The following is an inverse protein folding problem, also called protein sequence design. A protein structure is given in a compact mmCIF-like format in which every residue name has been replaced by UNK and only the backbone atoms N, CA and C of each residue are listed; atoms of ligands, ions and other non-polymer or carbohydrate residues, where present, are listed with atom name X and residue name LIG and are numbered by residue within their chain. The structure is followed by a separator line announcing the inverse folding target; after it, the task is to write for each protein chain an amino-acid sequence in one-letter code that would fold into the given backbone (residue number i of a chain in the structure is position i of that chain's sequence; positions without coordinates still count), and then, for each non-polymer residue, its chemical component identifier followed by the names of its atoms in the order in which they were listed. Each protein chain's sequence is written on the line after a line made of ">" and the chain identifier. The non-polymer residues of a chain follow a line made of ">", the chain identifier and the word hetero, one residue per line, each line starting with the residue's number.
data_IF_095328485709
#
_entry.id   IF_095328485709
#
_cell.length_a   1.000
_cell.length_b   1.000
_cell.length_c   1.000
_cell.angle_alpha   90.00
_cell.angle_beta   90.00
_cell.angle_gamma   90.00
#
_symmetry.space_group_name_H-M   'P 1'
#
loop_
_entity.id
_entity.type
_entity.pdbx_description
1 polymer ?
#
# COMPACT_ATOMS: atom_id res chain seq x y z
N UNK A 1 1.26 -12.42 -1.43
CA UNK A 1 1.13 -11.45 -1.54
C UNK A 1 1.02 -10.01 -0.41
N UNK A 2 2.43 -8.79 -1.39
CA UNK A 2 2.94 -8.50 -0.31
C UNK A 2 2.18 -7.10 -0.52
N UNK A 3 1.57 -6.57 0.65
CA UNK A 3 0.93 -5.36 0.36
C UNK A 3 1.89 -4.36 1.12
N UNK A 4 1.54 -3.24 -0.04
CA UNK A 4 2.28 -1.69 0.53
C UNK A 4 2.15 -1.21 1.55
N UNK A 5 1.05 -1.45 2.48
CA UNK A 5 0.57 -1.01 3.27
C UNK A 5 1.10 -1.69 4.41
N UNK A 6 1.01 -2.89 4.25
CA UNK A 6 1.70 -3.98 5.31
C UNK A 6 3.03 -4.15 5.24
N UNK A 7 3.93 -3.52 3.78
CA UNK A 7 5.33 -3.12 4.14
C UNK A 7 6.18 -1.83 4.72
N UNK A 8 4.82 -0.72 4.62
CA UNK A 8 5.16 0.47 5.57
C UNK A 8 5.37 0.15 6.69
N UNK A 9 4.14 -0.37 6.99
CA UNK A 9 3.56 -0.22 8.56
C UNK A 9 5.12 -1.26 9.09
N UNK A 10 5.10 -2.29 8.86
CA UNK A 10 6.32 -3.34 9.18
C UNK A 10 7.51 -2.57 9.04
N UNK A 11 7.97 -1.76 7.90
CA UNK A 11 9.02 -1.32 8.34
C UNK A 11 9.35 -0.12 9.45
N UNK A 12 7.78 1.06 9.61
CA UNK A 12 7.77 2.04 10.32
C UNK A 12 8.25 1.38 11.65
N UNK A 13 7.14 0.20 12.28
CA UNK A 13 7.23 -0.48 13.41
C UNK A 13 9.02 -0.98 13.83
N UNK A 14 9.50 -1.59 12.76
CA UNK A 14 10.79 -2.41 12.72
C UNK A 14 11.76 -1.05 13.36
N UNK A 15 11.66 0.10 12.66
CA UNK A 15 12.57 1.57 12.64
C UNK A 15 12.24 2.11 14.14
N UNK A 16 10.78 2.45 14.35
CA UNK A 16 10.29 2.46 15.84
C UNK A 16 11.01 1.93 16.78
N UNK A 17 10.96 0.06 16.53
CA UNK A 17 11.83 -0.23 17.71
C UNK A 17 13.23 -0.34 17.40
N UNK A 18 13.95 -0.14 16.62
CA UNK A 18 15.36 0.13 16.93
C UNK A 18 15.72 1.65 17.25
N UNK A 19 14.94 2.18 17.22
CA UNK A 19 15.04 3.49 18.08
C UNK A 19 14.84 3.28 19.34
N UNK A 20 14.36 2.26 19.90
CA UNK A 20 14.11 1.92 21.18
C UNK A 20 13.29 2.33 21.89
N UNK A 21 11.45 2.61 21.30
CA UNK A 21 10.25 2.44 21.68
C UNK A 21 9.73 0.63 21.52
N UNK A 22 8.92 1.06 22.30
CA UNK A 22 8.30 -0.24 22.43
C UNK A 22 6.84 -0.08 21.97
N UNK A 23 6.90 -1.06 20.52
CA UNK A 23 6.32 -0.90 19.57
C UNK A 23 5.39 -2.44 19.61
N UNK A 24 4.34 -2.46 19.61
CA UNK A 24 2.79 -3.37 19.40
C UNK A 24 2.41 -3.45 17.96
N UNK A 25 2.81 -3.91 17.18
CA UNK A 25 2.27 -3.98 15.54
C UNK A 25 1.58 -5.12 15.86
N UNK A 26 -0.03 -4.91 15.23
CA UNK A 26 -1.29 -5.88 15.71
C UNK A 26 -1.75 -6.24 14.35
N UNK A 27 -1.46 -7.36 13.85
CA UNK A 27 -2.11 -7.64 12.27
C UNK A 27 -3.96 -7.47 12.55
N UNK A 28 -4.58 -7.53 11.92
CA UNK A 28 -5.85 -7.26 11.54
C UNK A 28 -6.42 -7.80 10.35
N UNK A 29 -7.07 -8.98 10.70
CA UNK A 29 -7.67 -9.41 9.19
C UNK A 29 -6.97 -10.71 8.79
N UNK A 30 -6.12 -10.27 8.39
CA UNK A 30 -4.55 -11.12 8.21
C UNK A 30 -3.67 -11.51 8.65
N UNK A 31 -2.47 -12.37 8.87
CA UNK A 31 -1.19 -11.87 9.37
C UNK A 31 -0.31 -11.02 8.02
N UNK A 32 0.25 -10.18 8.87
CA UNK A 32 1.53 -9.33 7.72
C UNK A 32 1.78 -9.90 7.33
N UNK A 33 2.32 -9.93 5.90
CA UNK A 33 2.95 -10.44 4.83
C UNK A 33 3.88 -9.44 3.97
N UNK A 34 5.13 -9.41 4.49
CA UNK A 34 6.41 -8.46 4.42
C UNK A 34 7.28 -9.20 3.48
N UNK A 35 8.21 -9.05 2.68
CA UNK A 35 9.12 -9.44 2.41
C UNK A 35 10.76 -9.04 3.25
N UNK A 36 10.26 -8.31 4.12
CA UNK A 36 10.96 -7.84 5.40
C UNK A 36 11.11 -8.85 6.64
N UNK A 37 11.84 -8.51 7.43
CA UNK A 37 12.01 -9.42 8.72
C UNK A 37 10.49 -9.01 9.35
N UNK A 38 9.75 -9.80 10.04
CA UNK A 38 8.41 -9.69 10.35
C UNK A 38 8.42 -9.30 11.59
N UNK A 39 7.76 -8.03 11.97
CA UNK A 39 7.77 -7.49 13.40
C UNK A 39 6.70 -7.29 14.01
N UNK A 40 5.72 -8.06 13.47
CA UNK A 40 3.96 -8.20 13.55
C UNK A 40 4.09 -9.00 14.51
N UNK A 41 3.10 -9.00 15.97
CA UNK A 41 2.62 -10.04 16.75
C UNK A 41 2.14 -10.98 15.84
N UNK A 42 1.92 -12.50 16.70
CA UNK A 42 1.49 -13.42 16.34
C UNK A 42 -0.11 -13.87 16.30
N UNK A 43 -0.70 -12.70 17.30
CA UNK A 43 -2.53 -12.63 17.17
C UNK A 43 -2.77 -11.73 15.63
N UNK A 44 -3.53 -12.80 15.54
CA UNK A 44 -4.52 -11.72 14.35
C UNK A 44 -5.55 -11.50 14.95
N UNK A 45 -6.13 -10.43 15.25
CA UNK A 45 -7.85 -9.65 15.50
C UNK A 45 -8.64 -9.83 14.16
N UNK A 46 -9.53 -9.85 14.34
CA UNK A 46 -10.36 -9.82 13.47
C UNK A 46 -10.72 -10.88 12.28
N UNK A 47 -9.87 -12.10 12.50
CA UNK A 47 -9.68 -13.16 11.75
C UNK A 47 -10.70 -13.60 10.98
N UNK A 48 -10.64 -13.58 8.92
CA UNK A 48 -11.68 -13.71 8.08
C UNK A 48 -12.74 -14.74 8.56
N UNK A 49 -12.73 -15.68 9.16
CA UNK A 49 -13.72 -17.04 9.78
C UNK A 49 -14.48 -15.97 10.81
N UNK A 50 -14.36 -15.79 11.90
CA UNK A 50 -14.92 -15.30 12.96
C UNK A 50 -15.58 -14.09 12.41
N UNK A 51 -15.09 -12.92 11.33
CA UNK A 51 -15.86 -12.07 11.00
C UNK A 51 -16.70 -12.36 9.90
N UNK A 52 -16.61 -13.69 9.29
CA UNK A 52 -17.72 -14.47 8.09
C UNK A 52 -18.99 -14.93 8.86
N UNK A 53 -18.39 -15.29 10.20
CA UNK A 53 -19.33 -16.57 10.61
C UNK A 53 -20.36 -15.25 11.44
N UNK A 54 -19.52 -13.92 11.84
CA UNK A 54 -20.83 -12.92 12.70
C UNK A 54 -21.34 -12.47 11.60
N UNK A 55 -21.04 -11.92 10.94
CA UNK A 55 -21.55 -11.30 9.60
C UNK A 55 -22.86 -12.41 8.94
N UNK A 56 -22.83 -13.59 9.28
CA UNK A 56 -23.95 -14.23 8.24
C UNK A 56 -24.67 -15.23 8.81
N UNK A 57 -24.36 -15.40 10.43
CA UNK A 57 -25.36 -16.48 11.59
C UNK A 57 -25.03 -15.96 12.42
N UNK A 58 -26.37 -14.98 12.71
CA UNK A 58 -26.75 -14.33 14.25
C UNK A 58 -26.32 -15.20 15.50
N UNK A 59 -26.88 -16.15 14.98
CA UNK A 59 -26.44 -17.24 16.49
C UNK A 59 -24.66 -16.92 16.66
N UNK A 60 -24.10 -17.03 16.22
CA UNK A 60 -22.28 -16.63 16.47
C UNK A 60 -21.37 -15.44 17.09
N UNK A 61 -22.86 -14.54 16.86
CA UNK A 61 -22.49 -13.15 17.60
C UNK A 61 -23.13 -13.28 18.91
N UNK A 62 -23.80 -13.86 19.85
CA UNK A 62 -24.07 -14.20 20.93
C UNK A 62 -23.07 -15.63 21.50
N UNK A 63 -22.42 -16.42 20.98
CA UNK A 63 -21.46 -17.91 21.40
C UNK A 63 -21.04 -16.74 22.63
N UNK A 64 -20.62 -17.41 23.64
CA UNK A 64 -19.80 -17.74 24.64
C UNK A 64 -18.11 -17.65 23.98
N UNK A 65 -17.30 -16.32 23.95
CA UNK A 65 -15.63 -16.20 24.06
C UNK A 65 -14.84 -17.68 24.01
N UNK A 66 -15.11 -18.54 24.99
CA UNK A 66 -14.48 -19.97 24.97
C UNK A 66 -14.91 -20.58 24.33
N UNK A 67 -15.40 -20.76 23.23
CA UNK A 67 -16.28 -21.78 22.07
C UNK A 67 -15.36 -21.32 20.77
N UNK A 68 -14.98 -19.63 20.55
CA UNK A 68 -14.05 -19.17 19.99
C UNK A 68 -12.60 -19.79 19.44
N UNK A 69 -11.93 -20.61 20.64
CA UNK A 69 -10.93 -21.37 20.30
C UNK A 69 -11.05 -23.23 19.37
N UNK A 70 -12.20 -23.05 19.40
CA UNK A 70 -12.50 -24.10 18.23
C UNK A 70 -12.52 -24.19 16.97
N UNK A 71 -12.88 -22.73 16.83
CA UNK A 71 -12.89 -21.92 15.41
C UNK A 71 -11.84 -21.35 14.76
N UNK A 72 -11.19 -20.91 15.68
CA UNK A 72 -9.50 -20.19 15.85
C UNK A 72 -8.72 -21.56 15.10
N UNK A 73 -9.20 -23.05 15.58
CA UNK A 73 -8.03 -23.29 15.00
C UNK A 73 -7.17 -23.61 13.62
N UNK A 74 -6.10 -24.09 13.02
CA UNK A 74 -5.69 -23.83 12.02
C UNK A 74 -5.80 -25.14 11.16
N UNK A 75 -6.72 -25.86 11.54
CA UNK A 75 -8.10 -26.94 10.78
C UNK A 75 -8.68 -26.27 10.37
N UNK A 76 -10.09 -25.56 11.13
CA UNK A 76 -10.50 -24.79 10.37
C UNK A 76 -10.80 -24.17 10.00
N UNK A 77 -9.36 -22.98 9.70
CA UNK A 77 -8.91 -22.15 8.69
C UNK A 77 -8.52 -23.24 7.52
N UNK A 78 -7.75 -24.17 7.27
CA UNK A 78 -7.78 -24.49 6.05
C UNK A 78 -9.08 -25.03 5.57
N UNK A 79 -10.03 -25.39 6.69
CA UNK A 79 -11.37 -26.17 5.71
C UNK A 79 -12.01 -24.89 5.02
N UNK A 80 -12.40 -24.51 5.79
CA UNK A 80 -13.01 -22.74 4.74
C UNK A 80 -11.77 -21.92 3.92
N UNK A 81 -10.57 -22.06 3.76
CA UNK A 81 -9.82 -21.86 2.99
C UNK A 81 -9.80 -22.24 1.51
N UNK A 82 -10.31 -23.75 1.76
CA UNK A 82 -10.45 -24.62 0.65
C UNK A 82 -11.70 -24.45 0.21
N UNK A 83 -12.60 -23.43 -0.04
CA UNK A 83 -13.85 -22.94 -0.32
C UNK A 83 -13.00 -21.51 -0.11
N UNK A 84 -12.91 -21.07 -1.71
CA UNK A 84 -12.69 -19.60 -2.15
C UNK A 84 -13.96 -18.92 -1.79
N UNK A 85 -14.56 -18.11 -0.73
CA UNK A 85 -15.14 -17.36 0.18
C UNK A 85 -15.09 -16.29 -1.65
N UNK A 86 -16.12 -16.48 -2.40
CA UNK A 86 -16.36 -15.30 -3.62
C UNK A 86 -16.62 -14.25 -2.60
N UNK A 87 -15.71 -12.90 -2.61
CA UNK A 87 -16.63 -11.90 -1.84
C UNK A 87 -17.24 -11.27 -2.71
N UNK A 88 -18.23 -11.30 -3.05
CA UNK A 88 -19.44 -10.24 -3.46
C UNK A 88 -19.34 -9.21 -3.10
N UNK A 89 -19.73 -8.03 -4.29
CA UNK A 89 -18.99 -6.58 -3.46
C UNK A 89 -20.11 -5.98 -2.50
N UNK A 90 -21.47 -6.56 -2.33
CA UNK A 90 -22.54 -6.38 -1.39
C UNK A 90 -22.06 -6.72 0.06
N UNK A 91 -21.34 -8.18 0.07
CA UNK A 91 -20.84 -8.64 1.19
C UNK A 91 -19.81 -7.86 2.03
N UNK A 92 -18.88 -6.90 0.95
CA UNK A 92 -18.34 -6.38 0.88
C UNK A 92 -18.11 -5.01 2.00
N UNK A 93 -19.32 -4.51 1.11
CA UNK A 93 -20.00 -2.94 1.44
C UNK A 93 -20.96 -3.58 2.99
N UNK A 94 -21.57 -4.66 3.32
CA UNK A 94 -22.12 -5.17 4.30
C UNK A 94 -21.14 -5.40 5.95
N UNK A 95 -20.18 -6.09 5.58
CA UNK A 95 -19.10 -5.53 5.95
C UNK A 95 -18.16 -4.52 6.53
N UNK A 96 -18.25 -3.90 5.80
CA UNK A 96 -17.36 -2.46 5.55
C UNK A 96 -18.03 -1.56 6.81
N UNK A 97 -19.88 -1.22 6.40
CA UNK A 97 -20.69 -0.59 7.18
C UNK A 97 -20.78 -1.24 8.75
N UNK A 98 -20.49 -2.41 8.92
CA UNK A 98 -20.74 -2.98 9.96
C UNK A 98 -19.45 -2.63 10.71
N UNK A 99 -18.53 -2.92 10.43
CA UNK A 99 -16.87 -2.52 10.79
C UNK A 99 -16.63 -0.98 11.42
N UNK A 100 -17.48 -0.10 10.24
CA UNK A 100 -17.37 1.22 10.49
C UNK A 100 -18.94 1.67 11.73
N UNK A 101 -19.55 0.82 11.90
CA UNK A 101 -20.19 1.06 13.04
C UNK A 101 -19.79 0.66 14.41
N UNK A 102 -18.47 0.19 14.96
CA UNK A 102 -18.00 -0.23 15.42
C UNK A 102 -18.72 -1.41 16.52
N UNK A 103 -18.99 -0.89 17.99
CA UNK A 103 -19.37 -1.50 18.95
C UNK A 103 -21.06 -1.71 18.55
N UNK A 104 -21.47 -0.82 17.50
CA UNK A 104 -22.71 -1.39 17.45
C UNK A 104 -22.70 -2.04 15.99
N UNK A 105 -21.95 -2.72 15.47
CA UNK A 105 -21.84 -3.27 14.66
C UNK A 105 -21.71 -4.80 14.91
N UNK A 106 -21.51 -5.67 13.61
CA UNK A 106 -21.85 -7.25 14.10
C UNK A 106 -20.71 -7.59 14.86
N UNK A 107 -19.75 -6.83 13.95
CA UNK A 107 -17.99 -7.14 14.86
C UNK A 107 -17.86 -7.29 16.48
N UNK A 108 -18.87 -6.56 17.22
CA UNK A 108 -18.81 -5.93 18.42
C UNK A 108 -18.38 -6.52 19.64
N UNK A 109 -18.07 -8.17 19.25
CA UNK A 109 -17.20 -9.29 19.95
C UNK A 109 -16.11 -9.09 19.86
N UNK A 110 -15.59 -9.10 19.02
CA UNK A 110 -14.21 -9.45 18.28
C UNK A 110 -13.98 -7.78 18.69
N UNK A 111 -14.15 -7.00 18.40
CA UNK A 111 -13.94 -5.76 19.41
C UNK A 111 -13.54 -5.80 20.27
N UNK A 112 -14.61 -6.72 21.52
CA UNK A 112 -14.22 -6.46 22.77
C UNK A 112 -13.23 -7.42 23.15
N UNK A 113 -13.16 -8.36 22.31
CA UNK A 113 -11.56 -9.49 22.65
C UNK A 113 -10.21 -8.54 22.54
N UNK A 114 -10.45 -7.47 20.97
CA UNK A 114 -8.93 -6.42 21.13
C UNK A 114 -9.21 -5.86 22.15
N UNK A 115 -10.17 -5.23 22.69
CA UNK A 115 -9.97 -4.25 24.00
C UNK A 115 -9.55 -5.03 25.54
N UNK A 116 -9.89 -6.08 25.64
CA UNK A 116 -9.88 -7.02 26.15
C UNK A 116 -8.65 -7.10 26.38
N UNK A 117 -7.48 -7.62 25.67
CA UNK A 117 -6.32 -7.80 25.39
C UNK A 117 -5.28 -6.42 25.26
N UNK A 118 -5.85 -5.24 24.98
CA UNK A 118 -5.04 -4.52 25.26
C UNK A 118 -4.82 -3.95 26.20
N UNK A 119 -6.20 -4.25 27.46
CA UNK A 119 -5.78 -3.75 28.76
C UNK A 119 -4.92 -4.53 29.42
N UNK A 120 -4.44 -5.87 28.97
CA UNK A 120 -3.30 -6.92 29.52
C UNK A 120 -1.88 -6.29 29.25
N UNK A 121 -1.87 -5.41 27.87
CA UNK A 121 -0.40 -4.95 27.41
C UNK A 121 -0.03 -3.99 28.73
N UNK A 122 1.16 -3.68 28.16
CA UNK A 122 2.02 -2.39 28.57
C UNK A 122 1.22 -1.62 28.09
N UNK A 123 1.15 -0.42 28.86
CA UNK A 123 0.33 0.90 28.94
C UNK A 123 1.06 1.98 27.40
N UNK A 124 -0.19 2.03 26.39
CA UNK A 124 0.73 2.63 25.19
C UNK A 124 0.67 4.50 25.42
N UNK A 125 0.98 4.97 24.65
CA UNK A 125 0.89 6.48 25.00
C UNK A 125 0.39 6.81 23.72
N UNK A 126 0.27 6.37 22.84
CA UNK A 126 -0.83 6.67 21.37
C UNK A 126 -0.88 5.43 20.48
N UNK A 127 -2.34 5.33 20.39
CA UNK A 127 -2.63 4.36 19.17
C UNK A 127 -2.66 4.63 17.57
N UNK A 128 -1.93 3.91 16.37
CA UNK A 128 -2.16 4.29 14.91
C UNK A 128 -3.33 3.25 14.37
N UNK A 129 -4.35 3.54 13.77
CA UNK A 129 -4.91 3.04 12.84
C UNK A 129 -4.32 3.07 11.13
N UNK A 130 -4.69 1.69 11.05
CA UNK A 130 -3.38 1.96 9.65
C UNK A 130 -4.22 2.32 8.53
N UNK A 131 -5.67 2.67 8.66
CA UNK A 131 -6.48 3.28 7.81
C UNK A 131 -7.63 3.95 7.77
N UNK A 132 -8.39 4.59 7.18
CA UNK A 132 -10.11 5.12 8.22
C UNK A 132 -10.90 3.92 7.86
N UNK A 133 -10.82 3.03 7.50
CA UNK A 133 -12.05 1.77 7.08
C UNK A 133 -12.41 1.25 8.64
N UNK A 134 -11.06 1.41 9.83
CA UNK A 134 -10.94 1.25 11.20
C UNK A 134 -11.31 2.19 12.16
N UNK A 135 -12.05 3.43 11.53
CA UNK A 135 -12.24 4.40 12.85
C UNK A 135 -13.50 3.69 13.41
N UNK A 136 -14.25 3.05 13.05
CA UNK A 136 -15.05 2.14 13.94
C UNK A 136 -14.35 1.65 15.55
N UNK A 137 -13.01 1.75 15.40
CA UNK A 137 -12.23 1.24 16.59
C UNK A 137 -11.83 2.69 17.33
N UNK A 138 -11.88 3.89 16.99
CA UNK A 138 -11.53 5.07 17.62
C UNK A 138 -12.11 5.13 18.81
N UNK A 139 -12.63 5.51 18.58
CA UNK A 139 -14.17 5.82 20.03
C UNK A 139 -14.02 4.84 21.03
N UNK A 140 -13.94 3.41 20.83
CA UNK A 140 -13.42 2.40 21.76
C UNK A 140 -12.27 2.46 22.42
N UNK A 141 -11.31 2.40 21.61
CA UNK A 141 -10.29 2.18 22.03
C UNK A 141 -9.77 3.48 22.79
N UNK A 142 -9.95 5.03 22.98
CA UNK A 142 -9.92 6.17 23.33
C UNK A 142 -11.00 5.97 24.23
N UNK A 143 -11.71 5.81 24.57
CA UNK A 143 -12.43 5.64 26.17
C UNK A 143 -11.79 4.33 26.74
N UNK A 144 -11.32 3.07 26.26
CA UNK A 144 -10.59 2.04 27.30
C UNK A 144 -9.15 2.44 27.37
N UNK A 145 -8.71 2.83 26.48
CA UNK A 145 -6.77 3.27 27.30
C UNK A 145 -6.49 4.47 26.90
N UNK A 146 -7.40 5.56 26.72
CA UNK A 146 -7.33 7.18 27.01
C UNK A 146 -6.16 7.51 26.84
N UNK A 147 -5.48 7.20 25.42
CA UNK A 147 -4.18 7.57 24.64
C UNK A 147 -4.83 8.00 23.43
N UNK A 148 -4.04 8.82 22.83
CA UNK A 148 -4.19 9.52 21.97
C UNK A 148 -4.82 8.44 20.41
N UNK A 149 -5.46 8.70 19.58
CA UNK A 149 -5.72 7.91 18.23
C UNK A 149 -5.04 8.52 17.37
N UNK A 150 -4.37 7.98 16.26
CA UNK A 150 -4.16 8.85 15.21
C UNK A 150 -4.59 7.54 14.30
N UNK A 151 -4.63 8.01 12.60
CA UNK A 151 -4.68 7.19 11.75
C UNK A 151 -4.28 7.27 10.14
N UNK A 152 -3.32 6.35 9.84
CA UNK A 152 -2.82 6.51 8.53
C UNK A 152 -3.61 6.49 7.61
N UNK A 153 -3.69 7.28 6.41
CA UNK A 153 -4.42 7.48 5.17
C UNK A 153 -3.54 7.24 3.99
N UNK A 154 -3.75 5.59 3.41
CA UNK A 154 -2.83 5.41 2.34
C UNK A 154 -2.79 4.44 1.05
N UNK A 155 -4.17 5.28 1.01
CA UNK A 155 -4.96 4.10 -0.74
C UNK A 155 -6.57 3.85 -0.57
N UNK A 156 -7.43 4.28 0.31
CA UNK A 156 -8.61 3.55 1.16
C UNK A 156 -10.05 4.03 0.62
N UNK A 157 -9.84 5.32 -0.42
CA UNK A 157 -10.66 5.81 -1.09
C UNK A 157 -10.95 5.08 -2.59
N UNK A 158 -9.83 4.25 -3.06
CA UNK A 158 -10.05 3.50 -4.21
C UNK A 158 -11.03 2.35 -3.91
N UNK A 159 -11.09 1.95 -2.66
CA UNK A 159 -11.77 -0.02 -1.95
C UNK A 159 -13.27 1.09 -1.44
N UNK A 160 -13.50 2.40 -1.29
CA UNK A 160 -14.80 3.01 -0.90
C UNK A 160 -15.50 3.55 -1.75
N UNK A 161 -14.99 3.79 -3.15
CA UNK A 161 -15.46 3.94 -4.64
C UNK A 161 -16.04 2.90 -5.07
N UNK A 162 -14.97 1.61 -4.91
CA UNK A 162 -15.74 0.27 -5.64
C UNK A 162 -16.31 -0.06 -4.63
N UNK A 163 -17.30 -0.07 -3.47
CA UNK A 163 -18.50 -0.47 -2.80
C UNK A 163 -19.69 -0.40 -3.43
N UNK A 164 -19.96 0.72 -4.09
CA UNK A 164 -20.89 0.95 -4.80
C UNK A 164 -21.99 1.91 -3.74
N UNK A 165 -23.25 1.96 -4.05
CA UNK A 165 -24.22 2.91 -3.31
C UNK A 165 -25.08 1.37 -2.53
N UNK A 166 -25.66 1.63 -1.85
CA UNK A 166 -25.81 2.46 -0.99
C UNK A 166 -24.19 2.53 0.42
N UNK A 167 -23.71 1.66 0.08
CA UNK A 167 -22.58 1.18 1.23
C UNK A 167 -21.21 2.53 1.21
N UNK A 168 -20.94 3.09 0.21
CA UNK A 168 -19.77 4.11 -0.26
C UNK A 168 -20.74 5.00 0.53
N UNK A 169 -21.33 5.49 0.54
CA UNK A 169 -22.10 6.88 1.11
C UNK A 169 -22.28 6.41 2.67
N UNK A 170 -22.71 5.35 3.05
CA UNK A 170 -22.73 5.13 4.20
C UNK A 170 -21.41 5.01 4.97
N UNK A 171 -20.37 4.24 4.55
CA UNK A 171 -19.40 4.26 4.99
C UNK A 171 -18.46 6.09 4.94
N UNK A 172 -18.79 6.37 3.90
CA UNK A 172 -18.25 7.87 4.28
C UNK A 172 -18.54 8.29 5.38
N UNK A 173 -20.04 8.58 5.87
CA UNK A 173 -20.72 9.02 6.55
C UNK A 173 -20.36 8.63 8.11
N UNK A 174 -20.00 7.03 7.94
CA UNK A 174 -19.38 7.17 9.46
C UNK A 174 -17.96 7.45 10.19
N UNK A 175 -17.30 6.76 8.74
CA UNK A 175 -15.71 7.42 8.72
C UNK A 175 -16.31 8.97 8.98
N UNK A 176 -16.36 9.94 8.71
CA UNK A 176 -16.85 11.28 9.33
C UNK A 176 -17.35 11.70 10.69
N UNK A 177 -18.30 11.12 10.65
CA UNK A 177 -18.63 10.92 12.54
C UNK A 177 -17.95 10.76 13.46
N UNK A 178 -16.75 9.13 13.07
CA UNK A 178 -15.63 8.35 13.60
C UNK A 178 -14.92 9.67 13.88
N UNK A 179 -14.42 10.66 12.84
CA UNK A 179 -12.81 11.44 12.69
C UNK A 179 -12.86 12.41 14.22
N UNK A 180 -13.97 12.75 14.55
CA UNK A 180 -13.88 13.33 16.19
C UNK A 180 -12.81 12.63 16.71
N UNK A 181 -13.50 11.54 16.79
CA UNK A 181 -12.29 10.63 17.86
C UNK A 181 -10.53 10.31 17.24
N UNK A 182 -10.79 11.04 16.42
CA UNK A 182 -9.23 11.00 15.98
C UNK A 182 -8.31 12.15 16.31
N UNK A 183 -7.24 12.05 16.63
CA UNK A 183 -5.87 13.32 17.12
C UNK A 183 -5.52 13.59 16.09
N UNK A 184 -5.13 13.09 14.83
CA UNK A 184 -4.09 13.49 14.26
C UNK A 184 -4.42 12.37 13.02
N UNK A 185 -4.43 12.72 11.43
CA UNK A 185 -4.88 11.66 10.28
C UNK A 185 -3.02 12.02 9.59
N UNK A 186 -2.45 10.73 8.93
CA UNK A 186 -1.37 10.60 8.80
C UNK A 186 -1.36 10.20 7.42
N UNK A 187 -1.55 10.94 6.56
CA UNK A 187 -1.73 10.88 4.67
C UNK A 187 -0.21 10.39 4.36
N UNK A 188 -0.13 9.75 3.53
CA UNK A 188 1.57 9.08 3.22
C UNK A 188 2.34 10.05 2.34
N UNK A 189 1.29 10.93 1.71
CA UNK A 189 1.83 12.13 0.44
C UNK A 189 1.12 13.46 0.90
N UNK A 190 1.41 14.68 0.38
CA UNK A 190 1.10 15.86 0.23
C UNK A 190 -0.20 15.78 -0.07
N UNK A 191 0.07 15.22 -1.58
CA UNK A 191 -1.12 14.77 -2.72
C UNK A 191 -2.34 14.47 -2.25
N UNK A 192 -2.31 13.17 -1.64
CA UNK A 192 -2.90 12.61 -0.50
C UNK A 192 -3.41 13.34 0.83
N UNK A 193 -2.86 13.77 1.44
CA UNK A 193 -3.20 14.89 2.41
C UNK A 193 -4.58 15.89 1.89
N UNK A 194 -4.07 16.66 0.92
CA UNK A 194 -5.49 17.32 0.16
C UNK A 194 -6.67 17.09 0.05
N UNK A 195 -6.18 16.19 -1.05
CA UNK A 195 -7.71 14.82 -1.23
C UNK A 195 -8.33 14.10 -0.58
N UNK A 196 -7.92 13.28 0.32
CA UNK A 196 -9.00 12.84 1.61
C UNK A 196 -9.17 14.30 2.51
N UNK A 197 -8.17 15.08 2.96
CA UNK A 197 -8.87 16.39 3.31
C UNK A 197 -10.68 16.42 3.06
N UNK A 198 -10.70 16.81 1.53
CA UNK A 198 -11.79 17.00 1.19
C UNK A 198 -12.64 15.79 0.94
N UNK A 199 -12.12 14.56 0.73
CA UNK A 199 -13.17 13.63 0.42
C UNK A 199 -13.67 12.82 1.72
N UNK A 200 -12.72 12.97 2.57
CA UNK A 200 -13.24 12.66 3.98
C UNK A 200 -14.17 13.55 4.94
N UNK A 201 -13.80 14.57 4.37
CA UNK A 201 -14.43 16.20 5.29
C UNK A 201 -13.50 16.39 6.54
N UNK A 202 -12.20 15.85 6.63
CA UNK A 202 -11.49 16.54 8.05
C UNK A 202 -10.93 17.35 7.59
N UNK A 203 -11.19 18.44 8.89
CA UNK A 203 -10.08 19.43 8.61
C UNK A 203 -8.63 19.21 8.39
N UNK A 204 -7.97 20.42 7.49
CA UNK A 204 -6.83 19.74 7.37
C UNK A 204 -5.78 20.29 8.55
N UNK A 205 -6.32 21.38 9.25
CA UNK A 205 -5.81 20.84 10.95
C UNK A 205 -5.51 19.74 11.49
N UNK A 206 -6.02 18.78 11.10
CA UNK A 206 -5.86 17.18 11.55
C UNK A 206 -5.04 16.31 10.64
N UNK A 207 -4.49 16.81 9.39
CA UNK A 207 -3.61 15.75 8.30
C UNK A 207 -2.12 16.39 8.70
N UNK A 208 -1.38 15.77 9.09
CA UNK A 208 0.03 15.67 9.30
C UNK A 208 0.66 14.83 8.10
N UNK A 209 1.35 15.53 7.37
CA UNK A 209 1.91 14.61 6.18
C UNK A 209 3.12 13.77 6.91
N UNK A 210 2.92 12.09 6.64
CA UNK A 210 4.08 11.53 7.12
C UNK A 210 4.32 11.00 5.83
N UNK A 211 5.46 11.35 5.13
CA UNK A 211 5.98 10.04 3.78
C UNK A 211 6.30 8.85 3.87
N UNK A 212 6.11 8.34 3.23
CA UNK A 212 6.94 7.35 2.79
C UNK A 212 8.29 6.90 3.10
N UNK A 213 8.20 5.59 3.81
CA UNK A 213 10.38 5.48 3.99
C UNK A 213 10.37 3.78 3.57
N UNK A 214 11.15 3.21 2.88
CA UNK A 214 11.45 2.15 2.48
C UNK A 214 12.29 1.45 3.34
N UNK A 215 12.71 0.35 3.54
CA UNK A 215 14.06 0.11 4.16
C UNK A 215 15.10 -0.53 2.61
N UNK A 216 16.38 0.15 2.85
CA UNK A 216 17.24 0.13 1.92
C UNK A 216 17.96 -0.95 1.78
N UNK A 217 17.87 -1.88 2.54
CA UNK A 217 18.90 -3.01 2.84
C UNK A 217 18.83 -4.22 1.78
N UNK A 218 19.86 -4.61 1.27
CA UNK A 218 19.63 -4.79 -0.09
C UNK A 218 19.79 -3.94 -1.67
N UNK A 219 19.77 -2.73 -1.31
CA UNK A 219 19.05 -2.35 -2.67
C UNK A 219 20.44 -1.43 -2.23
N UNK A 220 21.05 -2.17 -3.36
CA UNK A 220 23.08 -1.20 -4.09
C UNK A 220 22.25 -0.69 -5.54
N UNK A 221 22.77 0.35 -5.58
CA UNK A 221 22.70 1.09 -6.88
C UNK A 221 23.77 0.00 -8.10
N UNK A 222 23.62 0.19 -9.11
CA UNK A 222 24.29 -0.85 -9.98
C UNK A 222 24.34 0.14 -11.37
N UNK A 223 25.53 0.52 -11.57
CA UNK A 223 25.66 0.96 -13.06
C UNK A 223 25.60 -0.55 -14.03
N UNK A 224 24.49 -0.63 -14.41
CA UNK A 224 24.14 -1.29 -15.81
C UNK A 224 25.32 -1.50 -17.00
N UNK A 225 26.09 -2.49 -17.32
CA UNK A 225 26.71 -2.71 -18.27
C UNK A 225 25.52 -2.84 -19.67
N UNK A 226 25.02 -1.62 -20.57
CA UNK A 226 24.45 -1.09 -21.51
C UNK A 226 24.41 -2.06 -22.93
N UNK A 227 25.09 -3.17 -22.47
CA UNK A 227 25.65 -4.31 -23.64
C UNK A 227 24.24 -5.29 -24.22
N UNK A 228 23.23 -5.24 -23.39
CA UNK A 228 22.06 -6.09 -23.51
C UNK A 228 21.19 -5.16 -23.95
N UNK A 229 20.17 -5.95 -24.24
CA UNK A 229 18.75 -5.15 -24.99
C UNK A 229 18.14 -4.05 -23.49
N UNK A 230 17.62 -2.90 -24.60
CA UNK A 230 17.25 -1.74 -23.61
C UNK A 230 15.79 -2.26 -22.59
N UNK A 231 15.68 -2.19 -21.80
CA UNK A 231 14.76 -3.09 -20.61
C UNK A 231 13.48 -1.95 -20.16
N UNK A 232 12.46 -2.40 -20.52
CA UNK A 232 11.20 -1.09 -19.69
C UNK A 232 11.28 -2.34 -18.87
N UNK A 233 10.86 -2.13 -17.54
CA UNK A 233 10.11 -2.88 -16.76
C UNK A 233 8.93 -2.02 -16.11
N UNK A 234 8.07 -3.23 -15.21
CA UNK A 234 6.70 -2.53 -14.38
C UNK A 234 7.10 -3.76 -13.40
N UNK A 235 6.72 -2.95 -12.53
CA UNK A 235 6.59 -3.76 -10.94
C UNK A 235 5.85 -3.32 -9.87
N UNK A 236 4.45 -3.82 -9.90
CA UNK A 236 3.44 -3.89 -9.02
C UNK A 236 2.58 -4.82 -9.10
N UNK A 237 1.82 -4.90 -8.60
CA UNK A 237 0.43 -6.22 -8.78
C UNK A 237 -0.17 -5.98 -10.33
N UNK A 238 -0.38 -7.27 -11.21
CA UNK A 238 -1.29 -7.29 -12.42
C UNK A 238 -2.63 -6.91 -12.00
N UNK A 239 -2.86 -5.74 -12.30
CA UNK A 239 -4.30 -4.63 -12.06
C UNK A 239 -4.34 -4.12 -13.14
N UNK A 240 -5.77 -4.04 -13.73
CA UNK A 240 -6.32 -2.23 -14.71
C UNK A 240 -5.60 -1.15 -14.00
N UNK A 241 -6.02 -0.85 -12.74
CA UNK A 241 -5.42 0.31 -12.31
C UNK A 241 -3.94 0.56 -12.10
N UNK A 242 -3.24 -0.74 -11.96
CA UNK A 242 -2.16 -0.41 -12.31
C UNK A 242 -1.19 -0.14 -13.30
N UNK A 243 -2.32 -0.18 -14.74
CA UNK A 243 -2.21 0.31 -15.90
C UNK A 243 -0.92 -0.56 -16.94
N UNK A 244 -0.64 -1.63 -16.76
CA UNK A 244 0.14 -2.56 -17.13
C UNK A 244 -0.24 -2.50 -18.76
N UNK A 245 -1.85 -2.30 -19.58
CA UNK A 245 -2.17 -2.58 -20.33
C UNK A 245 -1.55 -1.01 -21.29
N UNK A 246 -1.55 0.09 -20.33
CA UNK A 246 -0.94 1.62 -20.62
C UNK A 246 0.26 1.36 -21.29
N UNK A 247 0.91 0.50 -20.16
CA UNK A 247 2.47 0.65 -20.84
C UNK A 247 2.92 -0.32 -21.79
N UNK A 248 1.80 -1.26 -22.06
CA UNK A 248 2.04 -2.01 -23.58
C UNK A 248 1.81 -1.59 -24.72
N UNK A 249 0.78 -0.71 -24.79
CA UNK A 249 0.52 0.22 -25.61
C UNK A 249 2.09 1.34 -25.86
N UNK A 250 2.04 1.81 -24.71
CA UNK A 250 3.39 3.17 -25.09
C UNK A 250 4.50 2.45 -25.49
N UNK A 251 4.94 0.98 -24.96
CA UNK A 251 5.85 -0.18 -25.48
C UNK A 251 5.71 -0.35 -27.18
N UNK A 252 4.46 -0.65 -27.69
CA UNK A 252 4.25 -0.17 -28.79
C UNK A 252 4.91 0.46 -29.80
N UNK A 253 3.74 1.85 -29.01
CA UNK A 253 4.55 2.84 -29.71
C UNK A 253 5.94 3.52 -30.10
N UNK A 254 6.95 2.96 -28.88
CA UNK A 254 8.30 3.05 -28.49
C UNK A 254 9.10 1.61 -29.85
N UNK A 255 8.22 0.86 -29.49
CA UNK A 255 8.83 -0.17 -30.81
C UNK A 255 8.91 0.45 -32.05
N UNK A 256 7.70 0.68 -32.89
CA UNK A 256 7.23 1.69 -33.95
C UNK A 256 8.09 2.25 -34.24
N UNK A 257 9.40 3.29 -33.68
CA UNK A 257 9.96 3.91 -33.85
C UNK A 257 11.63 3.97 -33.54
N UNK A 258 11.54 2.46 -32.83
CA UNK A 258 13.06 1.94 -32.69
C UNK A 258 13.22 1.02 -32.99
N UNK A 259 12.47 0.11 -34.31
CA UNK A 259 13.06 -0.82 -35.18
C UNK A 259 14.48 -1.20 -35.49
N UNK A 260 14.95 -2.21 -34.86
CA UNK A 260 16.71 -2.53 -35.19
C UNK A 260 17.26 -2.46 -33.51
N UNK A 261 17.04 -1.51 -32.66
CA UNK A 261 17.44 -1.46 -31.43
C UNK A 261 17.26 -2.48 -30.89
N UNK A 262 18.27 -3.38 -29.96
CA UNK A 262 17.15 -4.49 -29.29
C UNK A 262 16.44 -4.13 -28.24
N UNK A 263 15.38 -4.67 -27.55
CA UNK A 263 14.57 -4.43 -26.44
C UNK A 263 13.44 -5.21 -25.88
N UNK A 264 13.37 -5.03 -24.28
CA UNK A 264 12.29 -5.83 -24.22
C UNK A 264 11.82 -5.52 -23.05
N UNK A 265 10.31 -5.57 -23.09
CA UNK A 265 9.23 -5.30 -21.63
C UNK A 265 8.72 -6.40 -20.30
N UNK A 266 9.44 -6.08 -19.39
CA UNK A 266 9.82 -6.83 -18.26
C UNK A 266 8.06 -6.36 -17.34
N UNK A 267 7.57 -7.72 -17.05
CA UNK A 267 6.32 -7.14 -15.77
C UNK A 267 6.96 -8.43 -14.81
N UNK A 268 6.91 -7.54 -13.18
CA UNK A 268 6.61 -8.50 -12.16
C UNK A 268 5.76 -8.28 -11.21
N UNK A 269 5.23 -8.88 -10.32
CA UNK A 269 4.49 -8.22 -9.64
C UNK A 269 3.25 -9.70 -9.47
N UNK A 270 2.39 -9.93 -8.07
CA UNK A 270 1.20 -10.40 -8.09
C UNK A 270 -0.14 -10.54 -8.92
N UNK A 271 0.01 -11.56 -9.58
CA UNK A 271 -1.38 -11.75 -10.19
C UNK A 271 -2.57 -12.30 -9.40
N UNK A 272 -3.26 -11.94 -9.39
CA UNK A 272 -4.71 -12.24 -9.01
C UNK A 272 -5.02 -13.25 -9.38
N UNK A 273 -5.95 -14.10 -9.36
CA UNK A 273 -6.68 -15.21 -10.56
C UNK A 273 -7.83 -14.49 -10.82
N UNK A 274 -8.47 -13.77 -10.26
CA UNK A 274 -9.22 -12.55 -11.07
C UNK A 274 -8.79 -11.81 -12.18
N UNK A 275 -7.52 -11.61 -12.07
CA UNK A 275 -6.92 -10.61 -13.28
C UNK A 275 -5.94 -12.00 -14.12
N UNK A 276 -6.36 -13.16 -14.29
CA UNK A 276 -5.26 -13.96 -15.23
C UNK A 276 -6.13 -13.76 -16.87
N UNK A 277 -7.17 -13.71 -16.73
CA UNK A 277 -7.75 -13.05 -18.22
C UNK A 277 -7.31 -11.69 -18.30
N UNK A 278 -7.24 -10.85 -17.95
CA UNK A 278 -6.18 -9.36 -17.93
C UNK A 278 -4.91 -9.37 -19.01
N UNK A 279 -4.23 -10.43 -17.83
CA UNK A 279 -3.16 -10.77 -18.38
C UNK A 279 -2.80 -11.55 -19.66
N UNK A 280 -3.88 -12.21 -19.74
CA UNK A 280 -3.92 -12.86 -21.05
C UNK A 280 -4.21 -12.39 -22.15
N UNK A 281 -4.96 -11.42 -22.44
CA UNK A 281 -5.10 -10.39 -23.30
C UNK A 281 -4.03 -9.65 -23.65
N UNK A 282 -3.46 -9.17 -22.82
CA UNK A 282 -2.57 -8.12 -22.80
C UNK A 282 -1.16 -8.90 -23.67
N UNK A 283 -0.49 -10.56 -23.12
CA UNK A 283 0.21 -11.02 -23.86
C UNK A 283 -0.84 -12.03 -25.10
N UNK A 284 -1.91 -11.64 -25.66
CA UNK A 284 -2.29 -11.76 -26.74
C UNK A 284 -1.63 -10.91 -27.57
N UNK A 285 -2.41 -9.08 -27.16
CA UNK A 285 -2.10 -8.06 -27.70
C UNK A 285 -0.98 -7.66 -28.58
N UNK A 286 0.16 -8.44 -27.04
CA UNK A 286 2.04 -8.30 -27.81
C UNK A 286 1.83 -8.90 -28.65
N UNK A 287 1.31 -10.08 -28.63
CA UNK A 287 1.99 -11.65 -29.96
C UNK A 287 0.73 -10.67 -31.19
N UNK A 288 -0.02 -10.48 -31.32
CA UNK A 288 -0.31 -9.65 -32.73
C UNK A 288 0.66 -8.53 -33.13
N UNK A 289 0.78 -7.50 -31.57
CA UNK A 289 1.79 -6.69 -32.28
C UNK A 289 3.20 -7.38 -33.08
N UNK A 290 3.21 -8.15 -32.95
CA UNK A 290 4.91 -8.93 -33.15
C UNK A 290 6.07 -8.47 -32.70
N UNK A 291 5.55 -8.78 -30.91
CA UNK A 291 6.23 -8.15 -30.08
C UNK A 291 6.39 -9.59 -28.92
N UNK A 292 5.83 -10.65 -28.95
CA UNK A 292 5.71 -11.66 -27.81
C UNK A 292 6.97 -12.08 -27.68
N UNK A 293 7.84 -11.74 -28.52
CA UNK A 293 9.57 -12.62 -27.81
C UNK A 293 10.08 -11.26 -27.23
N UNK A 294 9.52 -10.31 -27.26
CA UNK A 294 9.71 -9.12 -26.12
C UNK A 294 9.47 -8.88 -24.83
N UNK A 295 8.08 -9.50 -24.80
CA UNK A 295 7.83 -9.65 -23.21
C UNK A 295 7.31 -10.82 -22.41
N UNK A 296 7.77 -10.18 -21.15
CA UNK A 296 7.55 -11.50 -20.67
C UNK A 296 7.20 -11.43 -18.89
N UNK A 297 6.07 -11.91 -18.34
CA UNK A 297 5.99 -11.38 -16.82
C UNK A 297 6.57 -12.55 -16.06
N UNK A 298 7.36 -12.04 -15.24
CA UNK A 298 8.29 -13.20 -14.27
C UNK A 298 7.86 -13.31 -12.84
N UNK A 299 5.97 -13.68 -12.58
CA UNK A 299 5.62 -13.72 -11.36
C UNK A 299 5.63 -12.65 -10.40
N UNK A 300 5.45 -13.64 -8.92
CA UNK A 300 5.34 -12.94 -7.82
C UNK A 300 7.19 -12.97 -7.53
N UNK A 301 7.90 -11.95 -6.64
CA UNK A 301 9.09 -12.20 -6.85
C UNK A 301 9.13 -11.85 -5.21
N UNK A 302 10.38 -12.57 -4.51
CA UNK A 302 10.79 -12.14 -3.18
C UNK A 302 11.57 -11.18 -2.91
N UNK A 303 12.45 -10.67 -1.67
CA UNK A 303 12.70 -9.40 -1.49
C UNK A 303 14.13 -9.69 -2.64
N UNK A 304 14.94 -10.63 -2.77
CA UNK A 304 16.32 -10.58 -3.37
C UNK A 304 15.93 -10.66 -4.94
N UNK A 305 15.12 -11.59 -5.56
CA UNK A 305 14.56 -11.74 -6.70
C UNK A 305 14.27 -9.98 -7.28
N UNK A 306 13.17 -9.61 -6.56
CA UNK A 306 12.72 -7.73 -6.62
C UNK A 306 14.24 -7.38 -6.98
N UNK A 307 14.67 -7.35 -6.13
CA UNK A 307 15.77 -6.28 -6.37
C UNK A 307 16.90 -6.56 -7.37
N UNK A 308 17.15 -7.65 -7.58
CA UNK A 308 17.81 -8.37 -8.69
C UNK A 308 17.13 -8.01 -9.81
N UNK A 309 15.35 -8.24 -10.46
CA UNK A 309 14.64 -8.03 -11.07
C UNK A 309 15.11 -6.60 -11.56
N UNK A 310 14.52 -5.40 -10.39
CA UNK A 310 14.82 -3.68 -10.71
C UNK A 310 16.11 -3.79 -11.41
N UNK A 311 17.43 -4.09 -10.53
CA UNK A 311 18.67 -3.72 -11.46
C UNK A 311 18.54 -4.25 -12.88
N UNK A 312 17.92 -5.41 -13.17
CA UNK A 312 17.91 -5.45 -14.39
C UNK A 312 17.03 -4.52 -15.40
N UNK A 313 16.37 -3.38 -15.14
CA UNK A 313 15.83 -2.71 -15.68
C UNK A 313 16.51 -1.12 -16.12
N UNK A 314 16.43 -0.53 -17.12
CA UNK A 314 17.20 0.40 -18.02
C UNK A 314 15.96 1.80 -17.20
N UNK A 315 14.93 1.37 -17.24
CA UNK A 315 14.02 2.27 -17.33
C UNK A 315 12.66 1.52 -16.14
N UNK A 316 11.92 1.80 -15.36
CA UNK A 316 10.86 1.30 -14.99
C UNK A 316 9.39 2.42 -15.13
N UNK A 317 8.20 1.86 -15.80
CA UNK A 317 6.95 2.74 -15.16
C UNK A 317 5.75 1.92 -15.08
N UNK A 318 5.25 2.60 -14.04
CA UNK A 318 3.83 2.11 -13.55
C UNK A 318 2.69 2.94 -13.84
N UNK A 319 2.20 3.03 -15.15
CA UNK A 319 1.28 4.16 -15.57
C UNK A 319 0.24 3.80 -15.24
N UNK A 320 -0.31 4.01 -13.59
CA UNK A 320 -1.75 4.02 -12.59
C UNK A 320 -2.43 4.71 -13.40
N UNK A 321 -3.51 4.31 -13.16
CA UNK A 321 -4.85 5.03 -14.07
C UNK A 321 -5.86 5.52 -12.77
N UNK A 322 -5.34 5.42 -12.09
CA UNK A 322 -6.04 6.35 -11.14
C UNK A 322 -5.21 7.36 -10.13
N UNK A 323 -4.95 7.68 -9.26
CA UNK A 323 -4.50 8.72 -8.47
C UNK A 323 -3.94 8.37 -7.38
N UNK A 324 -2.34 7.18 -7.93
CA UNK A 324 -1.69 6.36 -6.73
C UNK A 324 -1.39 7.42 -5.64
N UNK A 325 -1.77 7.32 -4.07
CA UNK A 325 -1.32 7.80 -3.32
C UNK A 325 0.00 7.85 -2.69
N UNK A 326 0.75 6.82 -3.07
CA UNK A 326 1.86 5.86 -2.43
C UNK A 326 2.91 6.07 -3.32
N UNK A 327 3.08 4.99 -4.30
CA UNK A 327 4.49 4.91 -5.74
C UNK A 327 5.71 4.28 -4.77
N UNK A 328 5.13 3.42 -4.08
CA UNK A 328 6.25 2.68 -2.70
C UNK A 328 7.40 2.04 -4.05
N UNK A 329 6.65 0.99 -5.30
CA UNK A 329 7.76 0.90 -6.37
C UNK A 329 8.13 1.92 -7.26
N UNK A 330 8.29 2.99 -7.12
CA UNK A 330 9.04 4.11 -7.75
C UNK A 330 10.46 3.82 -6.77
N UNK A 331 10.15 4.40 -5.58
CA UNK A 331 11.09 4.49 -4.58
C UNK A 331 12.05 3.23 -4.37
N UNK A 332 11.94 1.96 -4.96
CA UNK A 332 12.16 0.56 -5.09
C UNK A 332 13.22 0.74 -6.06
N UNK A 333 12.19 1.16 -7.20
CA UNK A 333 13.45 1.33 -8.59
C UNK A 333 13.98 2.17 -8.80
N UNK A 334 14.26 3.42 -7.96
CA UNK A 334 15.04 4.40 -7.71
C UNK A 334 16.31 4.12 -6.43
N UNK A 335 16.11 3.34 -5.92
CA UNK A 335 17.13 3.33 -4.71
C UNK A 335 18.38 1.75 -5.89
N UNK A 336 17.82 1.65 -6.70
CA UNK A 336 18.79 0.72 -7.02
C UNK A 336 19.45 1.30 -8.38
N UNK A 337 18.80 2.86 -8.63
CA UNK A 337 19.44 3.85 -9.56
C UNK A 337 18.87 3.62 -10.58
N UNK A 338 17.60 3.23 -10.91
CA UNK A 338 16.87 2.35 -12.14
C UNK A 338 15.58 4.44 -12.27
N UNK A 339 15.98 4.97 -14.02
CA UNK A 339 15.36 6.11 -13.79
C UNK A 339 13.77 5.47 -14.21
N UNK A 340 12.88 6.43 -13.20
CA UNK A 340 11.49 6.14 -13.80
C UNK A 340 10.51 7.28 -14.69
N UNK A 341 9.68 6.60 -15.70
CA UNK A 341 9.03 7.64 -16.43
C UNK A 341 8.00 7.73 -15.80
N UNK A 342 6.76 8.68 -15.67
CA UNK A 342 5.91 8.10 -14.87
C UNK A 342 4.60 9.19 -15.34
N UNK A 343 3.02 9.02 -15.04
CA UNK A 343 2.59 10.26 -15.62
C UNK A 343 2.30 10.86 -14.67
N UNK A 344 2.10 12.39 -14.50
CA UNK A 344 1.69 13.31 -13.85
C UNK A 344 0.66 13.21 -13.65
N UNK A 345 0.39 12.09 -12.17
CA UNK A 345 -0.82 11.59 -11.32
C UNK A 345 -0.81 11.48 -10.23
N UNK A 346 -1.43 11.72 -8.98
CA UNK A 346 -1.36 11.63 -7.56
C UNK A 346 -0.18 11.65 -7.14
N UNK A 347 0.72 11.04 -6.25
CA UNK A 347 1.94 11.40 -5.70
C UNK A 347 3.06 11.55 -6.39
N UNK A 348 3.06 10.83 -7.52
CA UNK A 348 3.97 10.47 -8.62
C UNK A 348 4.86 12.01 -8.93
N UNK A 349 3.85 13.45 -8.93
CA UNK A 349 4.99 14.46 -8.91
C UNK A 349 5.82 14.93 -8.05
N UNK A 350 5.18 14.77 -6.43
CA UNK A 350 5.98 15.56 -5.41
C UNK A 350 7.25 14.51 -5.29
N UNK A 351 6.97 12.75 -5.86
CA UNK A 351 7.97 11.86 -5.77
C UNK A 351 9.35 12.37 -6.69
N UNK A 352 9.18 12.69 -7.75
CA UNK A 352 9.91 13.02 -8.61
C UNK A 352 10.56 14.24 -8.37
N UNK A 353 9.62 15.43 -7.93
CA UNK A 353 10.45 16.58 -8.04
C UNK A 353 11.17 16.58 -6.55
N UNK A 354 10.79 15.96 -5.80
CA UNK A 354 11.91 15.14 -4.86
C UNK A 354 13.00 14.98 -4.65
N UNK A 355 12.86 13.52 -5.42
CA UNK A 355 14.26 12.81 -5.91
C UNK A 355 15.04 13.12 -6.84
N UNK A 356 14.51 13.87 -8.19
CA UNK A 356 14.81 13.90 -9.70
C UNK A 356 14.75 12.52 -10.28
N UNK A 357 14.89 11.70 -9.96
CA UNK A 357 14.55 10.24 -10.08
C UNK A 357 13.81 9.72 -11.71
N UNK A 358 13.61 11.13 -12.43
CA UNK A 358 12.50 10.23 -13.36
C UNK A 358 11.77 11.36 -14.22
N UNK A 359 11.48 10.65 -15.32
CA UNK A 359 10.69 12.01 -16.10
C UNK A 359 9.38 12.11 -15.94
N UNK A 360 8.11 12.97 -15.56
CA UNK A 360 7.29 12.89 -15.83
C UNK A 360 6.29 13.45 -17.29
N UNK A 361 5.34 12.77 -17.56
CA UNK A 361 4.65 13.05 -18.63
C UNK A 361 3.14 12.99 -18.50
N UNK A 362 2.34 13.51 -19.77
CA UNK A 362 0.86 13.47 -19.55
C UNK A 362 0.53 12.79 -19.15
N UNK A 363 -0.57 12.56 -18.52
CA UNK A 363 -1.55 11.52 -17.81
C UNK A 363 -2.06 10.70 -19.05
N UNK A 364 -2.46 9.39 -19.23
CA UNK A 364 -2.96 8.91 -20.44
C UNK A 364 -2.83 9.03 -21.51
N UNK A 365 -1.61 9.32 -21.87
CA UNK A 365 -1.05 9.69 -23.01
C UNK A 365 0.64 8.35 -23.10
N UNK A 366 0.16 7.27 -23.80
CA UNK A 366 1.35 6.11 -24.20
C UNK A 366 2.20 6.52 -25.29
N UNK A 367 2.01 8.01 -26.08
CA UNK A 367 2.92 8.61 -26.74
C UNK A 367 3.68 9.14 -26.16
N UNK A 368 3.27 10.08 -24.92
CA UNK A 368 4.48 10.85 -24.14
C UNK A 368 5.47 9.83 -23.26
N UNK A 369 4.67 8.85 -22.84
CA UNK A 369 5.41 7.38 -22.13
C UNK A 369 6.48 6.97 -23.00
N UNK A 370 6.20 7.06 -24.45
CA UNK A 370 7.09 6.06 -25.27
C UNK A 370 8.17 7.47 -25.58
N UNK A 371 8.18 8.41 -25.78
CA UNK A 371 8.87 9.39 -26.18
C UNK A 371 9.98 9.41 -24.62
N UNK A 372 9.36 9.22 -23.85
CA UNK A 372 10.31 9.33 -22.43
C UNK A 372 11.29 8.44 -22.62
N UNK A 373 11.15 7.01 -22.88
CA UNK A 373 11.29 5.99 -23.34
C UNK A 373 12.81 6.34 -23.69
N UNK A 374 12.16 6.73 -25.05
CA UNK A 374 13.11 6.65 -26.57
C UNK A 374 14.42 7.83 -25.59
N UNK A 375 13.88 9.40 -25.19
CA UNK A 375 14.84 10.10 -24.55
C UNK A 375 16.16 8.96 -23.33
N UNK A 376 15.71 8.18 -22.54
CA UNK A 376 16.19 7.39 -21.99
C UNK A 376 17.14 6.49 -22.70
N UNK A 377 16.41 5.79 -23.48
CA UNK A 377 17.59 4.82 -24.72
C UNK A 377 18.22 5.53 -24.98
N UNK A 378 17.93 7.29 -25.81
CA UNK A 378 19.14 7.52 -26.40
C UNK A 378 20.01 8.31 -26.46
N UNK A 379 19.62 8.98 -24.52
CA UNK A 379 20.66 9.55 -23.97
C UNK A 379 21.23 8.85 -22.91
N UNK A 380 22.21 7.94 -22.49
CA UNK A 380 22.72 7.11 -21.71
C UNK A 380 23.20 8.00 -20.50
N UNK A 381 24.00 9.46 -21.22
CA UNK A 381 24.11 10.19 -19.59
C UNK A 381 23.23 10.94 -19.32
N UNK A 382 21.49 10.84 -19.29
CA UNK A 382 20.55 12.11 -18.78
C UNK A 382 20.17 10.47 -17.77
N UNK A 383 20.13 8.89 -18.45
CA UNK A 383 19.12 8.25 -17.60
C UNK A 383 20.55 7.61 -16.42
N UNK A 384 21.93 8.07 -17.26
CA UNK A 384 22.44 7.80 -15.36
C UNK A 384 22.42 8.93 -14.85
N UNK A 385 21.89 10.25 -15.12
CA UNK A 385 21.96 11.17 -14.11
C UNK A 385 20.84 11.02 -13.02
N UNK A 386 19.60 10.61 -13.96
CA UNK A 386 18.36 10.83 -13.23
C UNK A 386 18.68 9.41 -12.60
N UNK A 387 19.07 8.21 -12.86
CA UNK A 387 19.04 6.81 -12.00
C UNK A 387 20.33 7.58 -10.34
N UNK A 388 21.30 8.18 -11.12
CA UNK A 388 21.93 8.61 -9.46
C UNK A 388 21.03 10.06 -8.73
N UNK A 389 20.60 10.75 -9.41
CA UNK A 389 19.76 11.49 -8.33
C UNK A 389 18.52 11.09 -7.72
N UNK A 390 17.95 9.76 -8.02
CA UNK A 390 16.89 9.07 -8.30
C UNK A 390 16.67 8.47 -6.60
N UNK A 391 18.12 7.43 -6.79
CA UNK A 391 18.66 6.77 -5.46
C UNK A 391 19.59 7.77 -4.47
N UNK A 392 19.96 9.14 -4.40
CA UNK A 392 20.25 9.78 -3.84
C UNK A 392 18.88 10.66 -3.22
N UNK A 393 18.21 10.95 -3.71
CA UNK A 393 17.03 11.26 -3.56
C UNK A 393 15.95 10.11 -2.27
N UNK A 394 16.20 8.81 -2.90
CA UNK A 394 15.51 7.85 -1.79
C UNK A 394 16.06 8.16 -0.39
N UNK A 395 17.52 7.91 -0.95
CA UNK A 395 18.45 8.10 0.58
C UNK A 395 18.22 9.13 1.30
N UNK A 396 18.02 10.42 0.98
CA UNK A 396 18.21 11.43 1.61
C UNK A 396 16.62 12.19 2.31
N UNK A 397 15.32 11.08 1.62
CA UNK A 397 14.19 11.40 2.31
C UNK A 397 13.04 9.91 2.27
N UNK A 398 13.23 8.93 1.98
CA UNK A 398 12.19 8.35 1.83
C UNK A 398 12.78 6.80 2.43
N UNK A 399 13.84 7.18 3.06
CA UNK A 399 14.35 5.73 4.20
C UNK A 399 13.04 5.24 5.29
N UNK A 400 13.12 4.31 6.08
CA UNK A 400 12.70 4.24 6.95
C UNK A 400 12.65 4.69 8.35
N UNK A 401 13.90 5.43 8.58
CA UNK A 401 14.47 6.37 9.01
C UNK A 401 13.98 7.56 9.31
N UNK A 402 13.42 8.21 7.77
CA UNK A 402 13.33 9.03 7.77
C UNK A 402 11.58 9.43 8.25
N UNK A 403 10.79 8.22 7.35
CA UNK A 403 9.67 7.97 7.96
C UNK A 403 9.23 8.22 9.55
N UNK A 404 10.32 7.16 10.39
CA UNK A 404 9.96 7.20 11.86
C UNK A 404 10.30 8.25 12.40
N UNK A 405 10.92 9.09 12.23
CA UNK A 405 11.83 10.66 12.42
C UNK A 405 10.51 12.00 12.67
N UNK A 406 9.81 11.51 11.38
CA UNK A 406 8.51 12.21 10.73
C UNK A 406 7.07 11.93 11.80
N UNK A 407 7.26 10.46 11.92
CA UNK A 407 5.88 9.72 12.66
C UNK A 407 6.27 10.13 14.29
N UNK A 408 7.62 9.99 14.69
CA UNK A 408 7.60 10.37 16.20
C UNK A 408 7.63 11.77 16.62
N UNK A 409 8.07 12.80 16.01
CA UNK A 409 6.98 14.31 15.96
C UNK A 409 6.04 14.25 15.92
N UNK A 410 5.29 13.60 14.84
CA UNK A 410 3.41 13.42 15.21
C UNK A 410 3.41 12.95 16.53
N UNK A 411 3.44 11.91 16.74
CA UNK A 411 3.06 11.48 17.77
C UNK A 411 3.51 11.95 19.22
N UNK A 412 4.32 12.76 19.16
CA UNK A 412 4.71 13.70 20.92
C UNK A 412 4.14 14.32 20.45
N UNK A 413 3.92 15.11 19.33
CA UNK A 413 2.71 16.08 19.15
C UNK A 413 1.33 16.43 19.42
N UNK A 414 0.62 15.08 19.17
CA UNK A 414 -0.61 14.65 19.77
C UNK A 414 -0.81 14.12 20.95
N UNK A 415 0.63 13.56 22.01
CA UNK A 415 0.56 13.14 23.34
C UNK A 415 0.82 14.47 23.47
N UNK A 416 1.29 15.06 23.87
CA UNK A 416 1.43 16.37 24.83
C UNK A 416 0.16 17.75 24.76
N UNK A 417 -0.21 17.14 23.60
CA UNK A 417 -1.94 18.01 23.31
C UNK A 417 -3.28 17.55 24.31
N UNK A 418 -2.92 16.00 24.68
CA UNK A 418 -3.51 15.23 25.23
C UNK A 418 -3.40 16.27 26.80
N UNK A 419 -4.43 15.54 27.80
CA UNK A 419 -4.92 16.29 29.10
C UNK A 419 -4.14 15.29 29.86
N UNK A 420 -3.19 15.03 30.52
CA UNK A 420 -2.58 14.49 31.42
C UNK A 420 -2.70 13.56 31.90
N UNK A 421 -2.92 11.90 32.02
CA UNK A 421 -3.39 10.82 32.35
C UNK A 421 -3.15 11.01 33.65
N UNK A 422 -4.74 10.70 34.89
CA UNK A 422 -4.41 10.86 36.56
C UNK A 422 -3.47 9.55 36.59
N UNK A 423 -3.01 9.92 37.29
CA UNK A 423 -1.68 9.20 38.09
C UNK A 423 -2.20 7.95 38.65
N UNK A 424 -2.38 6.52 38.58
CA UNK A 424 -2.67 5.80 39.25
C UNK A 424 -2.64 5.93 40.90
#
# INVERSE_FOLDING_TARGET
>A
MYCGSCLRDNALAAELLARGHDVVLTPVYTPTRTDERNVSGAHVFFGGISVYLEQHAALFRYTPKFLDHLWDSTWALKLATKRQISVDPKSLGELTVSMLRGEQGFQKKEIGKLLDWLRQEPRFDVVNLPYALLLGLAAPLKRVLKVPICCTLQGEDLFLDGLGEPYRSQSLDLIRAAADSVDAFLPVSRYYADYMSRYLGVPASKMHHAPLGINLDGYTSRHRDRSGPFTVGFFARISPEKGLHVLCDAYQRFRAKTRGTPARLLAAGYLAPEHSAYLDDLTHRMKEAGLRSEFEYRGELDRAGKIAFLQSLDVMSVPATYAEPKGIFLLEAMAVGVPVVQPRRGAFPEILERTGGGILVEADDSDALAQGFRQLQNDSSLASALGDAGAAGVRAHYTAGHMAETVERIYAGVVRRSPPLPTL
#
